data_IF_515925471449
#
_entry.id   IF_515925471449
#
_cell.length_a   1.000
_cell.length_b   1.000
_cell.length_c   1.000
_cell.angle_alpha   90.00
_cell.angle_beta   90.00
_cell.angle_gamma   90.00
#
_symmetry.space_group_name_H-M   'P 1'
#
loop_
_entity.id
_entity.type
_entity.pdbx_description
1 polymer ?
#
# COMPACT_ATOMS: atom_id res chain seq x y z
N UNK A 1 4.70 -12.75 -6.65
CA UNK A 1 4.35 -11.38 -7.00
C UNK A 1 5.10 -10.18 -5.92
N UNK A 2 4.16 -10.22 -4.95
CA UNK A 2 3.82 -9.72 -3.66
C UNK A 2 6.01 -9.69 -3.24
N UNK A 3 6.38 -10.77 -3.50
CA UNK A 3 7.51 -10.65 -2.84
C UNK A 3 8.63 -9.93 -2.81
N UNK A 4 8.54 -9.81 -4.23
CA UNK A 4 10.00 -8.92 -5.28
C UNK A 4 9.62 -7.46 -4.29
N UNK A 5 8.13 -7.20 -4.30
CA UNK A 5 7.67 -5.57 -3.76
C UNK A 5 8.10 -5.56 -2.19
N UNK A 6 8.01 -6.82 -1.39
CA UNK A 6 8.31 -6.44 0.18
C UNK A 6 9.91 -6.63 0.27
N UNK A 7 10.90 -7.35 -1.08
CA UNK A 7 12.48 -7.05 -0.89
C UNK A 7 12.65 -5.53 -1.02
N UNK A 8 11.60 -4.90 -2.16
CA UNK A 8 12.25 -3.76 -2.77
C UNK A 8 11.69 -2.38 -1.50
N UNK A 9 10.62 -2.62 -1.02
CA UNK A 9 10.56 -2.04 0.37
C UNK A 9 11.21 -2.58 1.35
N UNK A 10 11.62 -3.31 1.53
CA UNK A 10 12.76 -3.81 3.34
C UNK A 10 13.85 -3.24 2.23
N UNK A 11 14.43 -2.59 1.14
CA UNK A 11 15.52 -2.06 0.83
C UNK A 11 15.28 -0.60 0.75
N UNK A 12 14.30 0.03 1.12
CA UNK A 12 13.84 1.41 0.81
C UNK A 12 13.20 2.05 1.95
N UNK A 13 13.71 0.58 2.96
CA UNK A 13 13.52 1.61 4.66
C UNK A 13 11.94 1.43 4.71
N UNK A 14 10.89 0.87 4.02
CA UNK A 14 9.55 0.99 4.91
C UNK A 14 9.40 0.16 5.87
N UNK A 15 10.21 0.36 6.77
CA UNK A 15 10.08 -0.76 7.51
C UNK A 15 9.51 -0.26 9.25
N UNK A 16 8.13 0.75 9.20
CA UNK A 16 7.55 1.24 9.97
C UNK A 16 6.84 0.10 10.72
N UNK A 17 6.88 -0.24 12.29
CA UNK A 17 5.82 -0.92 12.81
C UNK A 17 4.47 -0.85 12.90
N UNK A 18 4.10 -1.76 12.41
CA UNK A 18 2.38 -1.62 12.23
C UNK A 18 1.66 -2.26 13.07
N UNK A 19 1.00 -2.02 14.06
CA UNK A 19 0.29 -2.87 15.11
C UNK A 19 -1.25 -3.14 14.50
N UNK A 20 -1.20 -4.63 14.92
CA UNK A 20 -2.58 -5.01 14.28
C UNK A 20 -3.52 -5.51 15.53
N UNK A 21 -4.37 -4.77 15.88
CA UNK A 21 -5.01 -5.58 17.13
C UNK A 21 -6.19 -6.35 16.32
N UNK A 22 -6.42 -7.15 16.65
CA UNK A 22 -7.59 -7.81 15.74
C UNK A 22 -8.53 -9.32 17.00
N UNK A 23 -9.51 -9.57 17.01
CA UNK A 23 -10.20 -10.31 17.52
C UNK A 23 -11.00 -11.32 16.67
N UNK A 24 -9.97 -12.65 17.83
CA UNK A 24 -10.56 -14.13 17.06
C UNK A 24 -11.21 -14.45 18.34
N UNK A 25 -12.83 -14.98 17.90
CA UNK A 25 -13.74 -14.74 18.96
C UNK A 25 -13.58 -13.76 20.61
N UNK A 26 -13.43 -14.54 21.83
CA UNK A 26 -13.16 -13.72 22.77
C UNK A 26 -11.90 -13.09 22.92
N UNK A 27 -10.68 -13.89 22.31
CA UNK A 27 -9.27 -13.37 22.51
C UNK A 27 -8.98 -12.29 21.69
N UNK A 28 -8.33 -11.01 22.13
CA UNK A 28 -7.59 -9.95 21.57
C UNK A 28 -5.94 -10.40 21.00
N UNK A 29 -5.91 -10.43 20.24
CA UNK A 29 -3.73 -10.83 19.29
C UNK A 29 -3.90 -9.40 18.81
N UNK A 30 -2.83 -9.20 19.42
CA UNK A 30 -1.77 -7.48 19.19
C UNK A 30 -0.96 -8.53 18.43
N UNK A 31 -0.73 -8.26 17.06
CA UNK A 31 0.65 -8.65 16.24
C UNK A 31 1.09 -7.26 15.44
N UNK A 32 2.80 -7.47 15.45
CA UNK A 32 3.34 -6.22 15.46
C UNK A 32 4.39 -6.89 13.63
N UNK A 33 3.88 -6.26 12.99
CA UNK A 33 4.00 -6.29 11.80
C UNK A 33 4.65 -5.16 11.05
N UNK A 34 5.93 -5.76 9.99
CA UNK A 34 6.67 -4.31 9.47
C UNK A 34 5.71 -3.94 8.59
N UNK A 35 5.40 -2.38 8.08
CA UNK A 35 5.17 -2.00 6.91
C UNK A 35 5.33 -2.74 5.35
N UNK A 36 6.45 -3.18 5.05
CA UNK A 36 6.46 -3.83 4.26
C UNK A 36 5.85 -4.68 4.02
N UNK A 37 5.72 -5.76 5.16
CA UNK A 37 5.06 -7.29 5.05
C UNK A 37 3.74 -7.15 4.77
N UNK A 38 2.84 -6.08 5.09
CA UNK A 38 1.65 -5.63 4.48
C UNK A 38 1.78 -5.08 3.07
N UNK A 39 2.63 -4.86 2.52
CA UNK A 39 2.15 -4.33 0.90
C UNK A 39 1.73 -5.51 0.27
N UNK A 40 1.11 -5.19 -0.79
CA UNK A 40 0.40 -5.82 -1.70
C UNK A 40 0.83 -5.12 -3.36
N UNK A 41 0.78 -5.66 -4.42
CA UNK A 41 0.67 -4.91 -5.87
C UNK A 41 -0.34 -3.99 -5.92
N UNK A 42 -1.83 -4.27 -5.71
CA UNK A 42 -3.16 -3.39 -5.19
C UNK A 42 -2.58 -1.82 -4.11
N UNK A 43 -2.22 -2.46 -3.17
CA UNK A 43 -1.91 -1.50 -2.59
C UNK A 43 -1.25 0.02 -2.87
N UNK A 44 0.26 -0.84 -3.33
CA UNK A 44 1.03 -0.02 -4.06
C UNK A 44 0.69 0.74 -5.32
N UNK A 45 -0.44 0.31 -6.17
CA UNK A 45 -0.48 0.75 -7.43
C UNK A 45 -1.34 2.48 -7.03
N UNK A 46 -2.28 2.06 -5.50
CA UNK A 46 -2.93 3.18 -5.14
C UNK A 46 -2.22 4.50 -4.68
N UNK A 47 -1.41 3.79 -3.94
CA UNK A 47 -0.39 4.46 -3.18
C UNK A 47 0.52 5.47 -4.43
N UNK A 48 0.60 5.04 -5.48
CA UNK A 48 1.52 5.47 -6.57
C UNK A 48 0.76 7.09 -7.37
N UNK A 49 -0.93 6.31 -7.48
CA UNK A 49 -1.63 7.36 -8.24
C UNK A 49 -1.83 8.36 -7.04
N UNK A 50 -2.41 8.11 -5.75
CA UNK A 50 -1.89 9.28 -4.79
C UNK A 50 -0.74 9.99 -4.44
N UNK A 51 0.27 9.75 -5.08
CA UNK A 51 1.49 10.70 -4.68
C UNK A 51 1.62 11.15 -6.09
N UNK A 52 1.51 10.47 -7.32
CA UNK A 52 1.64 11.37 -8.78
C UNK A 52 0.69 12.39 -8.87
N UNK A 53 -0.73 12.41 -7.65
CA UNK A 53 -1.66 13.64 -7.91
C UNK A 53 -1.13 14.92 -6.80
N UNK A 54 -0.22 14.12 -5.81
CA UNK A 54 0.28 15.17 -4.72
C UNK A 54 1.58 15.58 -5.35
N UNK A 55 1.93 15.08 -6.58
CA UNK A 55 3.17 15.62 -7.18
C UNK A 55 2.61 16.52 -8.14
N UNK A 56 1.23 17.05 -8.63
CA UNK A 56 0.86 17.77 -9.30
C UNK A 56 0.77 17.30 -10.76
N UNK A 57 1.00 15.93 -10.71
CA UNK A 57 0.71 15.48 -12.46
C UNK A 57 -0.87 15.46 -12.77
N UNK A 58 -1.07 16.10 -14.02
CA UNK A 58 -2.41 15.33 -14.45
C UNK A 58 -2.79 14.53 -14.45
N UNK A 59 -4.14 13.98 -13.55
CA UNK A 59 -4.77 12.87 -13.51
C UNK A 59 -4.86 12.53 -15.24
N UNK A 60 -4.88 13.06 -16.45
CA UNK A 60 -5.19 12.16 -17.48
C UNK A 60 -3.36 11.69 -17.64
N UNK A 61 -2.87 12.06 -17.41
CA UNK A 61 -0.89 11.12 -17.84
C UNK A 61 -1.56 10.11 -16.71
N UNK A 62 -1.71 10.08 -15.42
CA UNK A 62 -1.67 9.05 -14.54
C UNK A 62 -2.84 7.84 -15.25
N UNK A 63 -3.77 8.32 -15.91
CA UNK A 63 -5.18 8.04 -16.57
C UNK A 63 -4.56 7.13 -17.26
N UNK A 64 -3.28 7.37 -18.07
CA UNK A 64 -2.96 7.09 -19.33
C UNK A 64 -1.84 5.36 -18.54
N UNK A 65 -1.39 5.93 -17.60
CA UNK A 65 -0.36 5.05 -17.09
C UNK A 65 -1.46 3.47 -16.53
N UNK A 66 -1.99 3.69 -15.64
CA UNK A 66 -3.06 2.95 -14.76
C UNK A 66 -4.25 2.94 -15.34
N UNK A 67 -4.36 1.71 -16.09
CA UNK A 67 -5.54 0.98 -16.73
C UNK A 67 -7.11 0.57 -15.69
N UNK A 68 -7.23 1.38 -14.43
CA UNK A 68 -8.15 1.54 -13.46
C UNK A 68 -8.06 2.79 -12.55
N UNK A 69 -8.55 3.79 -12.85
CA UNK A 69 -9.50 5.04 -12.11
C UNK A 69 -11.00 4.49 -12.16
N UNK A 70 -11.47 3.81 -11.87
CA UNK A 70 -12.93 3.84 -11.25
C UNK A 70 -13.44 4.26 -9.82
N UNK A 71 -12.06 3.95 -8.98
CA UNK A 71 -12.37 3.48 -7.96
C UNK A 71 -11.23 4.84 -6.54
N UNK A 72 -11.48 5.71 -6.88
CA UNK A 72 -10.65 6.99 -6.08
C UNK A 72 -12.09 8.01 -5.29
N UNK A 73 -13.06 7.06 -5.45
CA UNK A 73 -14.06 7.93 -4.41
C UNK A 73 -15.23 7.24 -4.07
N UNK A 74 -14.42 6.62 -2.77
CA UNK A 74 -15.13 6.17 -1.87
C UNK A 74 -13.91 6.22 -0.60
#
# INVERSE_FOLDING_TARGET
MNDYLKELAELAGIDEPIRKTYYIGNKRIDEVTPKYALLSTHAGRRTFICNALALGIPANVVMKWTVVIATIKR
#
